data_IF_852821929873
#
_entry.id   IF_852821929873
#
_cell.length_a   1.000
_cell.length_b   1.000
_cell.length_c   1.000
_cell.angle_alpha   90.00
_cell.angle_beta   90.00
_cell.angle_gamma   90.00
#
_symmetry.space_group_name_H-M   'P 1'
#
loop_
_entity.id
_entity.type
_entity.pdbx_description
1 polymer ?
#
# COMPACT_ATOMS: atom_id res chain seq x y z
N UNK A 1 35.19 -8.27 2.88
CA UNK A 1 34.10 -7.83 2.02
C UNK A 1 32.74 -8.79 1.15
N UNK A 2 33.01 -10.21 1.46
CA UNK A 2 32.70 -10.96 1.27
C UNK A 2 31.29 -11.34 1.94
N UNK A 3 31.96 -11.27 3.08
CA UNK A 3 30.93 -11.77 4.60
C UNK A 3 30.67 -10.59 4.69
N UNK A 4 30.50 -9.39 4.39
CA UNK A 4 29.59 -8.02 4.79
C UNK A 4 28.60 -8.02 3.87
N UNK A 5 28.52 -8.75 2.29
CA UNK A 5 27.97 -8.75 1.52
C UNK A 5 26.60 -9.42 1.93
N UNK A 6 27.13 -11.00 2.52
CA UNK A 6 26.29 -12.02 2.35
C UNK A 6 25.99 -11.58 3.84
N UNK A 7 26.41 -11.01 5.15
CA UNK A 7 25.79 -10.46 5.76
C UNK A 7 24.39 -9.25 5.90
N UNK A 8 24.89 -8.57 4.81
CA UNK A 8 24.34 -7.72 4.26
C UNK A 8 22.45 -8.09 3.34
N UNK A 9 22.74 -9.16 2.97
CA UNK A 9 21.49 -10.37 2.06
C UNK A 9 20.96 -10.79 3.46
N UNK A 10 21.34 -11.27 3.75
CA UNK A 10 21.09 -12.37 5.01
C UNK A 10 20.06 -11.10 5.77
N UNK A 11 20.57 -10.18 6.62
CA UNK A 11 20.06 -9.09 7.14
C UNK A 11 18.17 -8.21 6.77
N UNK A 12 18.33 -8.41 5.15
CA UNK A 12 17.18 -7.73 4.46
C UNK A 12 16.31 -8.91 4.29
N UNK A 13 17.05 -10.29 3.91
CA UNK A 13 15.69 -11.69 4.11
C UNK A 13 15.25 -11.15 5.38
N UNK A 14 15.55 -11.51 6.66
CA UNK A 14 15.74 -11.41 7.88
C UNK A 14 14.30 -10.27 8.26
N UNK A 15 14.32 -9.27 7.60
CA UNK A 15 13.50 -8.11 7.71
C UNK A 15 12.43 -7.98 7.00
N UNK A 16 12.66 -8.66 5.41
CA UNK A 16 11.62 -9.00 4.64
C UNK A 16 10.74 -10.20 5.58
N UNK A 17 11.25 -10.98 6.40
CA UNK A 17 10.53 -12.06 6.97
C UNK A 17 9.79 -11.93 8.15
N UNK A 18 10.16 -10.60 9.05
CA UNK A 18 8.95 -9.72 10.17
C UNK A 18 8.09 -9.17 9.39
N UNK A 19 8.48 -8.67 8.36
CA UNK A 19 7.07 -7.90 7.29
C UNK A 19 6.39 -8.49 6.99
N UNK A 20 6.83 -9.95 6.58
CA UNK A 20 5.80 -10.57 5.87
C UNK A 20 4.79 -10.95 7.46
N UNK A 21 5.70 -11.49 8.33
CA UNK A 21 4.71 -11.81 9.25
C UNK A 21 3.49 -10.79 10.16
N UNK A 22 4.37 -9.58 10.23
CA UNK A 22 3.50 -8.17 10.28
C UNK A 22 1.91 -7.93 9.66
N UNK A 23 1.98 -7.90 8.18
CA UNK A 23 1.57 -7.67 7.30
C UNK A 23 0.49 -9.03 7.26
N UNK A 24 0.96 -10.43 7.59
CA UNK A 24 0.58 -11.32 7.43
C UNK A 24 -0.64 -11.67 8.78
N UNK A 25 -0.75 -11.05 10.06
CA UNK A 25 -1.02 -11.11 10.98
C UNK A 25 -2.07 -9.62 10.79
N UNK A 26 -2.12 -9.04 10.60
CA UNK A 26 -3.11 -7.77 9.71
C UNK A 26 -4.32 -8.37 8.52
N UNK A 27 -3.77 -9.15 7.68
CA UNK A 27 -4.80 -9.91 7.40
C UNK A 27 -5.39 -11.05 7.39
N UNK A 28 -4.64 -11.98 8.60
CA UNK A 28 -5.76 -12.68 9.25
C UNK A 28 -6.47 -11.88 10.42
N UNK A 29 -5.83 -11.22 11.23
CA UNK A 29 -7.16 -10.36 11.81
C UNK A 29 -7.95 -9.99 10.54
N UNK A 30 -7.81 -9.13 9.65
CA UNK A 30 -9.21 -8.65 9.07
C UNK A 30 -10.28 -9.62 8.64
N UNK A 31 -9.46 -11.02 7.95
CA UNK A 31 -10.03 -12.10 7.46
C UNK A 31 -11.41 -12.76 8.33
N UNK A 32 -10.62 -12.45 9.64
CA UNK A 32 -11.53 -13.40 10.72
C UNK A 32 -12.72 -12.54 10.91
N UNK A 33 -12.79 -10.93 11.38
CA UNK A 33 -13.24 -9.79 11.58
C UNK A 33 -13.94 -9.84 10.27
N UNK A 34 -14.21 -9.98 9.02
CA UNK A 34 -14.67 -10.13 7.78
C UNK A 34 -15.58 -11.33 7.62
N UNK A 35 -14.97 -12.38 8.15
CA UNK A 35 -16.10 -13.90 8.52
C UNK A 35 -17.43 -13.13 9.14
N UNK A 36 -17.01 -12.58 10.63
CA UNK A 36 -17.72 -12.50 11.58
C UNK A 36 -18.91 -10.95 11.55
N UNK A 37 -18.75 -10.02 10.40
CA UNK A 37 -19.34 -8.89 10.64
C UNK A 37 -19.25 -8.78 8.91
N UNK A 38 -19.27 -9.79 7.79
CA UNK A 38 -19.73 -9.26 6.43
C UNK A 38 -20.46 -8.37 5.92
N UNK A 39 -21.89 -8.48 6.39
CA UNK A 39 -22.49 -6.91 5.88
C UNK A 39 -21.54 -5.53 6.15
N UNK A 40 -21.18 -5.80 7.10
CA UNK A 40 -20.51 -4.32 7.86
C UNK A 40 -19.37 -4.06 6.75
N UNK A 41 -18.52 -4.91 6.67
CA UNK A 41 -16.95 -4.91 5.80
C UNK A 41 -17.40 -5.03 4.36
N UNK A 42 -18.53 -5.15 3.62
CA UNK A 42 -19.04 -5.15 2.42
C UNK A 42 -19.81 -3.80 2.50
N UNK A 43 -20.47 -2.93 3.15
CA UNK A 43 -20.70 -1.43 3.61
C UNK A 43 -19.46 -0.51 3.33
N UNK A 44 -18.44 -1.01 4.11
CA UNK A 44 -17.40 -0.34 4.35
C UNK A 44 -16.32 -0.25 2.79
N UNK A 45 -16.67 -1.31 2.37
CA UNK A 45 -15.60 -1.62 1.07
C UNK A 45 -16.55 -0.38 -0.28
N UNK A 46 -17.71 -0.50 -0.47
CA UNK A 46 -18.33 0.14 -1.19
C UNK A 46 -18.31 1.68 -1.44
N UNK A 47 -17.58 2.00 -0.26
CA UNK A 47 -17.17 3.26 0.14
C UNK A 47 -15.69 3.84 -0.49
N UNK A 48 -15.15 2.79 -0.86
CA UNK A 48 -14.00 2.98 -1.50
C UNK A 48 -13.97 3.19 -3.13
N UNK A 49 -13.58 3.94 -3.51
CA UNK A 49 -13.12 3.85 -5.27
C UNK A 49 -12.68 2.76 -6.02
N UNK A 50 -13.06 2.02 -6.21
CA UNK A 50 -11.88 0.64 -7.14
C UNK A 50 -11.09 1.38 -7.95
N UNK A 51 -11.57 2.75 -8.89
CA UNK A 51 -10.94 3.42 -10.04
C UNK A 51 -9.64 3.91 -9.17
N UNK A 52 -9.82 4.57 -8.04
CA UNK A 52 -8.66 4.81 -7.58
C UNK A 52 -7.59 4.29 -6.94
N UNK A 53 -8.38 2.34 -6.86
CA UNK A 53 -7.17 1.89 -6.26
C UNK A 53 -6.61 0.36 -7.62
N UNK A 54 -6.98 0.90 -8.58
CA UNK A 54 -6.92 -0.24 -9.68
C UNK A 54 -5.87 1.00 -10.21
N UNK A 55 -5.95 2.22 -10.50
CA UNK A 55 -5.00 2.89 -10.83
C UNK A 55 -3.84 3.54 -10.38
N UNK A 56 -3.69 3.13 -8.41
CA UNK A 56 -2.67 2.82 -8.05
C UNK A 56 -2.30 1.59 -8.18
N UNK A 57 -2.58 0.32 -8.12
CA UNK A 57 -2.40 -0.89 -8.33
C UNK A 57 -1.25 -0.54 -9.48
N UNK A 58 -1.78 -0.17 -10.83
CA UNK A 58 -1.38 0.41 -12.40
C UNK A 58 -0.24 0.65 -11.99
N UNK A 59 -0.23 1.86 -11.36
CA UNK A 59 1.54 2.39 -10.86
C UNK A 59 2.60 1.74 -10.45
N UNK A 60 1.92 1.64 -9.42
CA UNK A 60 2.97 0.34 -8.30
C UNK A 60 3.28 -0.82 -9.34
N UNK A 61 2.48 -0.80 -10.14
CA UNK A 61 3.23 -2.50 -11.11
C UNK A 61 4.33 -1.87 -11.98
N UNK A 62 4.23 -0.89 -12.87
CA UNK A 62 4.84 -0.08 -13.44
C UNK A 62 5.52 0.68 -12.56
N UNK A 63 6.25 0.82 -11.92
CA UNK A 63 6.89 1.35 -10.87
C UNK A 63 7.41 0.16 -10.36
N UNK A 64 7.88 -1.30 -9.56
CA UNK A 64 8.25 -2.28 -9.70
C UNK A 64 9.11 -2.75 -10.93
N UNK A 65 8.28 -2.70 -12.55
CA UNK A 65 9.21 -2.64 -13.34
C UNK A 65 10.31 -2.08 -13.76
N UNK A 66 9.96 -0.67 -13.26
CA UNK A 66 11.14 0.08 -13.83
C UNK A 66 12.10 -0.04 -12.41
N UNK A 67 11.90 -0.38 -11.37
CA UNK A 67 12.88 -0.39 -10.26
C UNK A 67 14.14 -1.87 -10.52
N UNK A 68 13.23 -3.02 -11.22
CA UNK A 68 13.53 -4.06 -11.40
C UNK A 68 15.05 -3.73 -13.04
N UNK A 69 14.50 -2.86 -13.81
CA UNK A 69 14.86 -2.57 -14.80
C UNK A 69 16.14 -1.60 -14.00
N UNK A 70 16.12 -0.98 -13.44
CA UNK A 70 17.49 -0.12 -12.44
C UNK A 70 18.06 -1.00 -11.62
N UNK A 71 18.00 -2.15 -11.46
CA UNK A 71 18.86 -3.29 -11.05
C UNK A 71 19.63 -3.65 -12.13
N UNK A 72 18.99 -4.16 -13.13
CA UNK A 72 19.38 -4.69 -14.39
C UNK A 72 20.66 -3.38 -14.80
N UNK A 73 20.37 -2.13 -14.90
CA UNK A 73 21.22 -1.84 -15.47
C UNK A 73 22.07 -1.14 -14.55
N UNK A 74 22.03 -1.58 -12.91
CA UNK A 74 23.44 -1.40 -11.92
C UNK A 74 24.26 -2.89 -11.98
N UNK A 75 23.41 -3.79 -12.49
CA UNK A 75 24.39 -4.81 -12.74
C UNK A 75 25.55 -4.67 -14.24
N UNK A 76 24.65 -4.11 -15.19
CA UNK A 76 25.57 -4.09 -16.52
C UNK A 76 26.35 -2.51 -16.54
N UNK A 77 26.41 -1.96 -15.45
CA UNK A 77 27.26 -0.97 -14.87
C UNK A 77 26.61 0.69 -16.17
N UNK A 78 25.41 0.53 -16.73
CA UNK A 78 24.66 1.64 -16.99
C UNK A 78 24.17 3.10 -16.34
N UNK A 79 25.07 3.60 -15.80
CA UNK A 79 24.59 4.42 -15.14
C UNK A 79 23.92 5.52 -15.40
N UNK A 80 23.57 5.60 -16.78
CA UNK A 80 22.66 6.83 -17.31
C UNK A 80 21.13 6.37 -16.96
N UNK A 81 21.28 4.89 -17.54
CA UNK A 81 19.80 3.89 -17.76
C UNK A 81 19.26 3.92 -15.89
N UNK A 82 20.60 3.60 -15.26
CA UNK A 82 20.20 3.34 -14.08
C UNK A 82 20.01 4.61 -13.17
N UNK A 83 20.18 5.61 -13.51
CA UNK A 83 19.49 7.49 -13.03
C UNK A 83 18.14 7.52 -13.43
N UNK A 84 17.89 6.66 -14.99
CA UNK A 84 16.51 7.16 -15.20
C UNK A 84 15.40 6.11 -14.76
N UNK A 85 15.90 5.52 -14.47
CA UNK A 85 14.79 4.04 -13.94
C UNK A 85 14.77 4.51 -12.09
N UNK A 86 15.70 5.40 -11.37
CA UNK A 86 15.22 5.17 -10.45
C UNK A 86 14.79 6.73 -9.95
N UNK A 87 14.77 7.40 -11.18
CA UNK A 87 13.79 8.61 -11.16
C UNK A 87 12.16 8.24 -11.47
N UNK A 88 12.19 7.54 -12.69
CA UNK A 88 10.79 7.08 -12.34
C UNK A 88 10.50 6.29 -11.84
N UNK A 89 11.35 5.32 -10.34
CA UNK A 89 10.06 4.77 -9.70
C UNK A 89 10.20 5.88 -8.84
N UNK A 90 10.86 6.57 -8.20
CA UNK A 90 10.78 8.43 -7.27
C UNK A 90 9.43 8.39 -8.25
N UNK A 91 9.12 9.13 -8.90
CA UNK A 91 8.18 9.54 -9.74
C UNK A 91 6.72 8.79 -9.56
N UNK A 92 6.78 7.58 -9.93
CA UNK A 92 5.95 7.21 -9.86
C UNK A 92 5.47 6.42 -8.43
N UNK A 93 6.07 6.41 -7.59
CA UNK A 93 5.83 6.47 -5.71
C UNK A 93 5.40 7.76 -5.46
N UNK A 94 5.72 8.61 -5.93
CA UNK A 94 5.11 10.13 -5.43
C UNK A 94 3.61 10.07 -6.04
N UNK A 95 3.36 9.60 -7.46
CA UNK A 95 1.91 9.79 -7.41
C UNK A 95 1.15 8.68 -6.83
N UNK A 96 1.56 7.37 -6.69
CA UNK A 96 0.70 6.84 -5.42
C UNK A 96 0.63 7.52 -4.25
N UNK A 97 1.69 7.96 -3.83
CA UNK A 97 1.00 8.48 -2.15
C UNK A 97 0.04 10.00 -2.39
N UNK A 98 0.25 10.52 -3.78
CA UNK A 98 -0.86 11.68 -4.24
C UNK A 98 -2.26 11.63 -3.94
N UNK A 99 -2.15 10.10 -4.87
CA UNK A 99 -3.74 9.33 -5.20
C UNK A 99 -3.83 9.11 -3.80
N UNK A 100 -3.28 8.47 -2.72
CA UNK A 100 -3.84 8.08 -1.24
C UNK A 100 -3.93 9.01 -0.56
N UNK A 101 -3.44 10.43 -0.67
CA UNK A 101 -3.30 11.44 0.00
C UNK A 101 -5.02 11.85 -0.33
N UNK A 102 -5.40 12.19 -1.12
CA UNK A 102 -6.36 12.22 -2.16
C UNK A 102 -7.66 12.03 -1.56
N UNK A 103 -7.15 10.05 -1.33
CA UNK A 103 -8.18 9.28 -1.00
C UNK A 103 -8.72 9.40 0.55
N UNK A 104 -7.56 9.54 1.34
CA UNK A 104 -7.48 10.23 2.91
C UNK A 104 -7.94 11.58 3.22
N UNK A 105 -8.07 12.44 2.47
CA UNK A 105 -8.86 13.41 2.94
C UNK A 105 -10.28 13.29 2.84
N UNK A 106 -10.55 12.67 1.64
CA UNK A 106 -12.54 12.36 1.36
C UNK A 106 -12.48 11.61 2.55
N UNK A 107 -12.11 10.85 3.15
CA UNK A 107 -12.65 9.48 4.63
C UNK A 107 -12.51 10.55 5.86
N UNK A 108 -11.51 11.67 5.58
CA UNK A 108 -11.18 12.73 7.06
C UNK A 108 -12.65 13.48 6.92
N UNK A 109 -12.70 14.40 5.70
CA UNK A 109 -14.13 15.23 5.53
C UNK A 109 -15.21 14.43 6.23
N UNK A 110 -15.55 13.49 5.56
CA UNK A 110 -16.80 12.10 5.48
C UNK A 110 -16.82 11.73 6.80
N UNK A 111 -16.04 11.71 7.84
CA UNK A 111 -16.21 11.74 9.74
C UNK A 111 -15.64 9.86 9.71
N UNK A 112 -15.16 9.25 8.95
CA UNK A 112 -14.64 7.43 8.39
C UNK A 112 -13.55 7.60 9.41
N UNK A 113 -13.04 8.43 10.27
CA UNK A 113 -11.71 8.50 10.68
C UNK A 113 -12.36 7.45 12.10
N UNK A 114 -11.84 6.14 12.29
CA UNK A 114 -12.08 5.47 13.58
C UNK A 114 -11.59 6.22 14.77
N UNK A 115 -13.03 6.21 15.61
CA UNK A 115 -12.59 7.57 17.09
C UNK A 115 -13.51 8.48 17.37
N UNK A 116 -13.60 9.35 18.08
CA UNK A 116 -14.75 10.19 18.52
C UNK A 116 -15.47 10.73 17.43
N UNK A 117 -14.91 11.09 16.77
CA UNK A 117 -15.77 11.62 15.52
C UNK A 117 -16.67 10.69 14.41
N UNK A 118 -16.39 9.38 14.34
CA UNK A 118 -17.26 8.52 13.72
C UNK A 118 -18.77 8.56 13.58
N UNK A 119 -19.00 8.89 12.35
CA UNK A 119 -20.11 9.07 11.76
C UNK A 119 -21.05 8.10 11.74
N UNK A 120 -21.89 7.23 12.38
CA UNK A 120 -22.77 6.15 12.08
C UNK A 120 -23.74 6.88 10.73
N UNK A 121 -24.43 7.54 11.22
CA UNK A 121 -25.55 8.08 10.21
C UNK A 121 -25.63 7.91 8.89
N UNK A 122 -23.99 8.53 7.89
CA UNK A 122 -23.54 7.44 6.98
C UNK A 122 -24.30 6.00 6.73
N UNK A 123 -24.32 5.57 7.64
CA UNK A 123 -24.44 4.11 7.36
C UNK A 123 -26.00 3.38 7.81
N UNK A 124 -26.76 3.97 8.53
CA UNK A 124 -27.88 4.25 9.18
C UNK A 124 -29.01 4.77 8.72
N UNK A 125 -28.77 5.96 7.72
CA UNK A 125 -29.69 6.95 7.35
C UNK A 125 -30.38 6.40 6.39
N UNK A 126 -31.46 6.72 5.58
CA UNK A 126 -31.83 5.56 4.50
C UNK A 126 -31.98 6.80 3.55
N UNK A 127 -31.66 8.04 3.34
CA UNK A 127 -31.99 9.07 2.87
C UNK A 127 -30.00 9.30 2.59
N UNK A 128 -28.88 8.97 3.01
CA UNK A 128 -27.99 9.18 2.90
C UNK A 128 -27.23 8.53 1.67
N UNK A 129 -26.76 9.00 0.34
CA UNK A 129 -25.93 8.44 -0.65
C UNK A 129 -25.11 7.14 -0.13
N UNK A 130 -24.75 7.34 1.12
CA UNK A 130 -23.67 6.45 1.39
C UNK A 130 -24.49 5.05 1.67
N UNK A 131 -25.57 5.33 2.89
CA UNK A 131 -26.39 4.08 3.04
C UNK A 131 -26.77 2.82 1.88
N UNK A 132 -27.26 3.70 0.66
CA UNK A 132 -28.21 3.33 -0.92
C UNK A 132 -26.58 2.64 -1.17
N UNK A 133 -25.54 2.80 -1.27
CA UNK A 133 -24.05 2.33 -2.13
C UNK A 133 -23.95 1.22 -0.84
N UNK A 134 -24.16 1.32 0.38
CA UNK A 134 -23.61 0.05 1.11
C UNK A 134 -24.12 -1.06 0.75
N UNK A 135 -25.53 -0.70 0.87
CA UNK A 135 -26.46 -2.21 1.56
C UNK A 135 -27.80 -2.29 0.40
N UNK A 136 -27.13 -2.43 -0.94
CA UNK A 136 -28.35 -2.34 -1.97
C UNK A 136 -29.60 -1.79 -1.66
N UNK A 137 -29.81 -0.67 -0.94
CA UNK A 137 -31.15 0.10 -0.99
C UNK A 137 -31.60 -0.04 0.35
N UNK A 138 -31.03 -0.83 1.05
CA UNK A 138 -31.26 -1.40 2.79
C UNK A 138 -30.30 -0.53 4.12
N UNK A 139 -30.58 0.27 4.96
CA UNK A 139 -30.21 0.88 5.35
C UNK A 139 -29.37 -0.59 6.99
N UNK A 140 -28.48 -0.31 7.09
CA UNK A 140 -27.51 -1.19 8.15
C UNK A 140 -27.90 -1.41 8.96
N UNK A 141 -28.68 -2.46 10.31
CA UNK A 141 -28.67 -2.23 11.70
C UNK A 141 -27.94 -1.30 12.30
N UNK A 142 -28.19 -1.06 13.77
CA UNK A 142 -27.46 0.57 14.44
C UNK A 142 -26.33 -1.39 15.01
N UNK A 143 -26.64 -2.27 15.41
CA UNK A 143 -25.45 -3.11 15.94
C UNK A 143 -24.51 -3.42 14.53
N UNK A 144 -24.54 -3.96 13.71
CA UNK A 144 -24.34 -4.09 12.23
C UNK A 144 -23.48 -2.75 11.88
N UNK A 145 -23.57 -1.44 11.53
CA UNK A 145 -23.11 -0.40 11.74
C UNK A 145 -22.04 -0.09 12.43
N UNK A 146 -22.17 -0.46 13.96
CA UNK A 146 -21.05 -0.13 14.47
C UNK A 146 -20.11 -1.06 13.96
N UNK A 147 -19.73 -2.23 13.34
CA UNK A 147 -18.82 -2.83 12.85
C UNK A 147 -18.19 -2.21 11.66
N UNK A 148 -18.60 -1.23 10.98
CA UNK A 148 -17.84 -0.35 9.78
C UNK A 148 -17.07 0.61 10.39
N UNK A 149 -17.06 0.63 11.76
CA UNK A 149 -15.85 0.99 12.73
C UNK A 149 -14.14 0.96 12.31
N UNK A 150 -14.66 -0.80 12.93
CA UNK A 150 -13.81 -1.76 12.46
C UNK A 150 -12.92 -2.17 11.07
N UNK A 151 -13.87 -1.82 10.41
CA UNK A 151 -13.92 -1.98 9.23
C UNK A 151 -12.57 -0.92 8.47
N UNK A 152 -12.79 0.00 9.01
CA UNK A 152 -12.05 1.42 8.80
C UNK A 152 -10.59 1.45 9.55
N UNK A 153 -11.09 0.98 10.56
CA UNK A 153 -9.66 0.71 11.99
C UNK A 153 -8.65 -0.23 10.98
N UNK A 154 -8.82 -1.18 10.75
CA UNK A 154 -7.95 -2.17 10.12
C UNK A 154 -7.74 -1.61 8.94
N UNK A 155 -8.58 -0.82 7.74
CA UNK A 155 -8.02 -0.17 6.59
C UNK A 155 -7.15 0.73 6.74
N UNK A 156 -7.14 1.66 7.88
CA UNK A 156 -6.22 2.71 8.22
C UNK A 156 -4.92 1.89 8.68
N UNK A 157 -5.44 0.89 9.41
CA UNK A 157 -4.02 0.41 9.82
C UNK A 157 -2.84 -0.34 8.89
N UNK A 158 -3.64 -0.72 7.82
CA UNK A 158 -3.24 -1.57 6.74
C UNK A 158 -2.61 -0.90 6.18
N UNK A 159 -3.53 -0.08 5.33
CA UNK A 159 -2.91 0.61 4.51
C UNK A 159 -2.15 2.31 4.64
N UNK A 160 -2.09 2.43 6.51
CA UNK A 160 -1.42 3.23 6.85
C UNK A 160 0.48 3.17 7.42
N UNK A 161 0.34 1.87 7.53
CA UNK A 161 1.63 1.45 7.42
C UNK A 161 1.79 0.52 6.37
N UNK A 162 1.53 0.39 4.91
CA UNK A 162 2.16 0.52 3.64
C UNK A 162 1.95 1.90 3.00
N UNK A 163 2.05 2.75 3.45
CA UNK A 163 1.98 3.89 3.19
C UNK A 163 3.24 4.28 3.70
N UNK A 164 3.38 4.16 4.92
CA UNK A 164 4.64 4.52 6.14
C UNK A 164 5.80 3.53 5.49
N UNK A 165 5.90 2.54 4.64
CA UNK A 165 7.11 2.42 4.33
C UNK A 165 7.18 2.68 2.51
N UNK A 166 6.17 2.74 1.91
CA UNK A 166 6.30 4.05 0.78
C UNK A 166 6.83 5.06 1.04
N UNK A 167 6.53 5.81 2.37
CA UNK A 167 7.14 7.28 2.46
C UNK A 167 9.05 6.60 2.48
N UNK A 168 9.12 5.86 3.44
CA UNK A 168 10.43 5.27 3.84
C UNK A 168 11.47 5.05 2.89
N UNK A 169 10.38 4.44 1.43
CA UNK A 169 11.53 3.87 0.56
C UNK A 169 11.88 4.87 -0.10
N UNK A 170 10.96 5.87 -0.67
CA UNK A 170 10.85 7.07 -1.60
C UNK A 170 12.26 8.18 -1.20
N UNK A 171 12.09 8.04 0.30
CA UNK A 171 13.39 9.01 1.16
C UNK A 171 14.93 8.24 0.97
N UNK A 172 14.97 6.73 0.87
CA UNK A 172 16.16 5.58 0.79
C UNK A 172 16.26 5.93 -1.20
N UNK A 173 15.35 5.97 -1.89
CA UNK A 173 15.17 6.49 -3.47
C UNK A 173 15.53 7.46 -3.79
N UNK A 174 15.48 8.45 -3.14
CA UNK A 174 16.27 10.07 -3.18
C UNK A 174 17.35 10.01 -2.65
N UNK A 175 17.85 9.75 -1.62
CA UNK A 175 19.23 9.39 -1.44
C UNK A 175 20.13 8.32 -2.57
N UNK A 176 19.49 7.57 -2.72
CA UNK A 176 20.20 6.28 -4.27
C UNK A 176 20.22 7.29 -5.37
N UNK A 177 18.95 8.29 -5.82
CA UNK A 177 19.43 8.80 -6.63
C UNK A 177 20.69 9.85 -7.08
N UNK A 178 20.76 10.46 -5.95
CA UNK A 178 22.08 11.64 -5.36
C UNK A 178 23.54 10.55 -6.03
N UNK A 179 23.64 9.38 -5.02
CA UNK A 179 24.97 8.37 -5.29
C UNK A 179 24.71 7.95 -6.46
N UNK A 180 23.84 7.49 -6.91
CA UNK A 180 23.90 7.26 -8.59
C UNK A 180 24.46 7.86 -9.60
N UNK A 181 23.87 9.61 -9.33
CA UNK A 181 24.57 10.56 -9.74
C UNK A 181 26.08 11.11 -10.16
N UNK A 182 26.34 10.65 -8.80
CA UNK A 182 28.28 10.84 -8.31
C UNK A 182 28.33 9.45 -8.88
N UNK A 183 28.19 8.42 -9.52
CA UNK A 183 28.77 7.06 -9.88
C UNK A 183 29.05 6.40 -9.30
N UNK A 184 28.45 5.99 -7.92
CA UNK A 184 28.66 5.13 -6.87
C UNK A 184 27.92 4.00 -7.46
N UNK A 185 27.31 3.15 -7.79
CA UNK A 185 26.70 2.19 -8.44
C UNK A 185 27.53 1.62 -9.30
N UNK A 186 28.10 2.29 -9.94
CA UNK A 186 28.87 1.62 -11.19
C UNK A 186 30.36 0.62 -10.98
N UNK A 187 30.49 1.15 -9.22
CA UNK A 187 32.31 0.93 -9.17
C UNK A 187 32.28 0.12 -8.02
N UNK A 188 31.06 -1.14 -7.95
CA UNK A 188 31.16 -2.00 -7.02
C UNK A 188 30.49 -1.62 -5.33
N UNK A 189 29.49 -1.41 -5.98
CA UNK A 189 28.08 -0.88 -4.52
C UNK A 189 26.42 -1.37 -5.20
N UNK A 190 26.58 -2.63 -6.11
CA UNK A 190 25.65 -2.74 -6.65
C UNK A 190 24.59 -3.71 -5.39
N UNK A 191 25.15 -4.52 -4.70
CA UNK A 191 24.43 -5.11 -3.59
C UNK A 191 23.15 -4.39 -2.99
N UNK A 192 23.43 -3.10 -2.76
CA UNK A 192 22.27 -1.67 -1.88
C UNK A 192 21.82 -1.85 -3.20
N UNK A 193 22.08 -1.62 -4.20
CA UNK A 193 20.33 -1.68 -5.16
C UNK A 193 19.80 -3.02 -5.00
N UNK A 194 20.54 -4.20 -5.55
CA UNK A 194 19.77 -5.33 -5.59
C UNK A 194 18.39 -5.57 -3.49
N UNK A 195 19.28 -5.17 -2.88
CA UNK A 195 18.67 -5.05 -1.62
C UNK A 195 17.44 -4.33 -1.79
N UNK A 196 17.60 -3.06 -2.42
CA UNK A 196 16.26 -2.19 -1.68
C UNK A 196 15.78 -2.38 -3.25
N UNK A 197 15.70 -3.19 -4.20
CA UNK A 197 15.01 -3.37 -5.00
C UNK A 197 13.90 -4.42 -4.64
N UNK A 198 14.49 -5.66 -3.78
CA UNK A 198 13.85 -6.37 -2.70
C UNK A 198 12.76 -5.79 -2.52
N UNK A 199 13.56 -4.67 -1.11
CA UNK A 199 12.61 -4.07 -0.79
C UNK A 199 11.57 -3.43 -1.17
N UNK A 200 11.53 -2.56 -2.51
CA UNK A 200 10.36 -1.95 -3.12
C UNK A 200 9.63 -2.82 -3.32
N UNK A 201 9.91 -3.81 -4.45
CA UNK A 201 9.25 -5.29 -4.36
C UNK A 201 8.09 -5.56 -3.23
N UNK A 202 9.15 -6.32 -2.29
CA UNK A 202 7.65 -6.25 -1.45
C UNK A 202 7.27 -5.36 -0.69
N UNK A 203 6.90 -4.50 -1.04
CA UNK A 203 6.02 -3.09 -0.73
C UNK A 203 4.95 -2.75 -1.77
N UNK A 204 5.68 -3.56 -2.75
CA UNK A 204 4.44 -2.94 -4.15
C UNK A 204 3.38 -4.81 -3.98
N UNK A 205 4.27 -5.77 -3.71
CA UNK A 205 3.20 -6.83 -3.14
C UNK A 205 2.48 -7.09 -2.15
N UNK A 206 2.75 -6.35 -1.52
CA UNK A 206 1.77 -5.80 0.13
C UNK A 206 0.55 -5.03 -0.66
N UNK A 207 0.80 -4.25 -1.46
CA UNK A 207 -0.56 -3.51 -2.10
C UNK A 207 -1.45 -4.68 -2.80
N UNK A 208 -0.82 -5.51 -3.29
CA UNK A 208 -1.37 -6.52 -4.97
C UNK A 208 -2.41 -7.14 -3.88
N UNK A 209 -2.03 -7.43 -2.46
CA UNK A 209 -2.68 -8.11 -1.56
C UNK A 209 -3.95 -7.06 -1.01
N UNK A 210 -3.48 -6.35 -0.57
CA UNK A 210 -4.55 -5.18 0.27
C UNK A 210 -5.31 -4.66 -0.60
N UNK A 211 -4.90 -4.65 -2.32
CA UNK A 211 -6.09 -3.89 -2.91
C UNK A 211 -7.40 -4.90 -3.04
N UNK A 212 -7.24 -5.92 -3.45
CA UNK A 212 -8.26 -6.75 -3.63
C UNK A 212 -9.16 -7.03 -2.19
N UNK A 213 -8.20 -7.43 -1.12
CA UNK A 213 -8.51 -7.68 0.27
C UNK A 213 -9.19 -6.52 0.61
N UNK A 214 -9.27 -5.02 0.16
CA UNK A 214 -10.24 -4.07 0.88
C UNK A 214 -11.60 -3.49 -0.23
N UNK A 215 -10.92 -3.35 -1.29
CA UNK A 215 -11.96 -3.00 -2.84
C UNK A 215 -12.86 -3.65 -3.29
N UNK A 216 -12.32 -5.11 -3.05
CA UNK A 216 -12.97 -6.25 -4.33
C UNK A 216 -14.11 -6.98 -3.21
N UNK A 217 -14.41 -6.50 -2.09
CA UNK A 217 -15.91 -7.57 -1.16
C UNK A 217 -16.77 -7.58 -1.77
N UNK A 218 -17.57 -8.70 -2.32
CA UNK A 218 -19.13 -8.83 -2.71
C UNK A 218 -19.17 -7.65 -3.63
N UNK A 219 -18.00 -7.58 -4.74
CA UNK A 219 -18.50 -6.73 -5.92
C UNK A 219 -18.65 -7.54 -7.22
N UNK A 220 -18.81 -9.04 -6.99
CA UNK A 220 -19.22 -9.87 -8.03
C UNK A 220 -20.12 -10.35 -7.61
N UNK A 221 -21.69 -9.76 -8.10
CA UNK A 221 -23.22 -10.15 -7.61
C UNK A 221 -23.78 -9.64 -8.91
#
# INVERSE_FOLDING_TARGET
MEQQVDATGFAMWLFLLTEIMFFGGLFTAYLIYRNWYYPAFVAGSHQLSILWGTLNTGVLITSSFTMAMGVWCAETRRKGGLVLCLVLTFLLGLVFLGIKTIEYSEKIEKHHVPGFHYSLKSFTDPNSDEAAKAAGDKPLPLDMARHTEMYFGLYFAMTGMHALHMIIGIAILAFMIVRAQAGAYTTGHITFVENFGLYWHFVDIVWIFLFPLLYLISRHG
#
